data_IF_148752475663
#
_entry.id   IF_148752475663
#
_cell.length_a   1.000
_cell.length_b   1.000
_cell.length_c   1.000
_cell.angle_alpha   90.00
_cell.angle_beta   90.00
_cell.angle_gamma   90.00
#
_symmetry.space_group_name_H-M   'P 1'
#
loop_
_entity.id
_entity.type
_entity.pdbx_description
1 polymer ?
#
# COMPACT_ATOMS: atom_id res chain seq x y z
N UNK A 1 -26.94 -13.81 -6.16
CA UNK A 1 -26.36 -14.24 -7.33
C UNK A 1 -26.70 -15.67 -7.25
N UNK A 2 -28.01 -15.97 -7.87
CA UNK A 2 -28.41 -17.79 -8.10
C UNK A 2 -26.77 -18.06 -9.18
N UNK A 3 -25.80 -18.55 -9.16
CA UNK A 3 -24.85 -19.54 -9.77
C UNK A 3 -25.85 -21.22 -10.21
N UNK A 4 -25.17 -21.72 -11.26
CA UNK A 4 -25.53 -22.61 -11.36
C UNK A 4 -25.37 -24.11 -10.98
N UNK A 5 -24.66 -23.70 -9.70
CA UNK A 5 -24.56 -24.20 -8.61
C UNK A 5 -25.78 -24.05 -7.44
N UNK A 6 -26.43 -25.34 -6.82
CA UNK A 6 -27.73 -25.08 -6.25
C UNK A 6 -26.97 -24.81 -4.80
N UNK A 7 -26.42 -23.71 -4.53
CA UNK A 7 -25.60 -23.38 -3.65
C UNK A 7 -26.13 -21.81 -2.99
N UNK A 8 -26.55 -21.26 -2.57
CA UNK A 8 -27.61 -20.51 -1.54
C UNK A 8 -26.10 -19.72 -0.98
N UNK A 9 -25.60 -18.50 -1.32
CA UNK A 9 -24.86 -18.17 -0.35
C UNK A 9 -25.08 -16.92 -0.87
N UNK A 10 -25.01 -16.33 0.73
CA UNK A 10 -25.50 -14.48 0.54
C UNK A 10 -24.03 -13.79 0.10
N UNK A 11 -24.23 -12.55 -0.29
CA UNK A 11 -23.35 -11.46 -0.28
C UNK A 11 -22.40 -11.13 0.03
N UNK A 12 -22.55 -11.37 1.51
CA UNK A 12 -21.78 -10.91 2.40
C UNK A 12 -20.61 -12.19 2.89
N UNK A 13 -21.19 -13.00 2.96
CA UNK A 13 -20.80 -14.69 2.91
C UNK A 13 -19.81 -14.45 2.06
N UNK A 14 -20.35 -14.59 0.60
CA UNK A 14 -19.11 -14.36 -0.42
C UNK A 14 -17.85 -13.21 -0.73
N UNK A 15 -18.21 -12.18 0.18
CA UNK A 15 -17.19 -11.36 0.18
C UNK A 15 -16.33 -11.42 1.05
N UNK A 16 -17.08 -11.77 2.00
CA UNK A 16 -16.13 -12.09 3.47
C UNK A 16 -14.85 -13.71 3.23
N UNK A 17 -15.38 -14.17 2.62
CA UNK A 17 -14.77 -15.05 2.00
C UNK A 17 -13.47 -15.47 0.96
N UNK A 18 -13.89 -14.04 0.20
CA UNK A 18 -12.59 -13.44 -0.48
C UNK A 18 -11.65 -12.66 0.08
N UNK A 19 -12.48 -12.37 1.06
CA UNK A 19 -11.13 -11.07 1.96
C UNK A 19 -10.06 -12.23 2.53
N UNK A 20 -10.91 -13.22 3.53
CA UNK A 20 -10.21 -14.26 3.79
C UNK A 20 -9.05 -15.06 2.87
N UNK A 21 -9.75 -15.22 1.88
CA UNK A 21 -8.14 -15.93 0.96
C UNK A 21 -7.51 -14.98 0.20
N UNK A 22 -7.57 -13.64 0.39
CA UNK A 22 -6.74 -12.66 -0.16
C UNK A 22 -5.76 -12.59 1.07
N UNK A 23 -6.25 -12.45 2.20
CA UNK A 23 -5.31 -12.29 3.59
C UNK A 23 -4.54 -13.82 3.56
N UNK A 24 -4.59 -14.99 3.62
CA UNK A 24 -4.35 -16.05 3.44
C UNK A 24 -3.26 -15.95 2.47
N UNK A 25 -3.70 -15.69 0.70
CA UNK A 25 -2.59 -15.62 -0.37
C UNK A 25 -1.14 -14.48 -0.40
N UNK A 26 -1.65 -12.68 0.23
CA UNK A 26 -1.49 -11.86 0.56
C UNK A 26 -0.51 -11.38 2.21
N UNK A 27 -1.34 -12.25 3.13
CA UNK A 27 -0.97 -11.75 4.13
C UNK A 27 -2.02 -11.07 4.29
N UNK A 28 -2.22 -9.85 5.62
CA UNK A 28 -2.86 -9.17 6.20
C UNK A 28 -2.07 -7.87 5.90
N UNK A 29 -2.99 -6.67 5.26
CA UNK A 29 -2.82 -5.10 5.37
C UNK A 29 -1.94 -4.63 6.69
N UNK A 30 -2.61 -5.06 8.36
CA UNK A 30 -1.64 -4.83 9.21
C UNK A 30 0.14 -5.38 9.50
N UNK A 31 -0.05 -6.95 8.63
CA UNK A 31 1.42 -7.34 8.80
C UNK A 31 2.36 -6.74 7.79
N UNK A 32 1.53 -5.81 6.16
CA UNK A 32 2.59 -5.75 5.45
C UNK A 32 2.90 -4.20 5.69
N UNK A 33 1.70 -3.55 6.88
CA UNK A 33 2.54 -2.22 7.22
C UNK A 33 3.66 -2.45 8.20
N UNK A 34 3.61 -3.32 9.10
CA UNK A 34 5.02 -3.65 9.96
C UNK A 34 5.71 -3.91 9.34
N UNK A 35 5.83 -3.82 7.57
CA UNK A 35 7.22 -4.66 7.49
C UNK A 35 6.97 -3.19 6.13
N UNK A 36 6.13 -2.27 6.31
CA UNK A 36 6.68 -0.99 5.50
C UNK A 36 8.09 -0.20 5.79
N UNK A 37 8.27 -0.31 7.02
CA UNK A 37 9.77 0.69 7.15
C UNK A 37 10.47 -0.60 6.14
N UNK A 38 11.15 -1.35 7.05
CA UNK A 38 12.02 -2.57 6.36
C UNK A 38 12.39 -2.36 5.04
N UNK A 39 10.99 -2.44 4.30
CA UNK A 39 10.88 -2.53 3.01
C UNK A 39 11.69 -1.24 2.47
N UNK A 40 11.02 0.09 2.97
CA UNK A 40 11.32 0.88 2.33
C UNK A 40 13.12 1.02 2.14
N UNK A 41 14.18 0.68 3.40
CA UNK A 41 14.85 0.51 3.80
C UNK A 41 15.97 -0.15 2.65
N UNK A 42 15.33 -0.99 2.48
CA UNK A 42 16.30 -2.02 1.32
C UNK A 42 16.10 -1.88 0.44
N UNK A 43 14.90 -0.66 -0.12
CA UNK A 43 14.24 0.08 -1.17
C UNK A 43 15.42 0.70 -1.30
N UNK A 44 15.68 1.74 -0.10
CA UNK A 44 17.37 2.37 -0.62
C UNK A 44 18.59 2.20 -0.78
N UNK A 45 18.79 0.98 -0.26
CA UNK A 45 19.84 0.52 0.06
C UNK A 45 20.43 -0.75 -1.57
N UNK A 46 18.73 -1.03 -2.04
CA UNK A 46 19.18 -1.25 -3.73
C UNK A 46 18.97 -0.43 -4.64
N UNK A 47 18.59 1.02 -4.22
CA UNK A 47 18.56 1.86 -5.20
C UNK A 47 19.06 3.35 -4.74
N UNK A 48 20.39 3.15 -4.54
CA UNK A 48 20.96 4.16 -3.87
C UNK A 48 20.61 5.64 -4.69
N UNK A 49 20.72 6.60 -3.47
CA UNK A 49 19.93 8.16 -4.12
C UNK A 49 18.55 7.97 -4.38
N UNK A 50 17.80 6.83 -3.75
CA UNK A 50 16.18 6.89 -3.76
C UNK A 50 15.90 7.74 -2.15
N UNK A 51 14.88 8.47 -2.14
CA UNK A 51 14.26 9.17 -0.92
C UNK A 51 13.18 8.55 -0.50
N UNK A 52 13.16 8.35 0.75
CA UNK A 52 11.69 7.20 1.27
C UNK A 52 11.54 7.96 2.46
N UNK A 53 10.13 8.56 2.76
CA UNK A 53 9.66 9.06 3.95
C UNK A 53 8.39 8.68 4.62
N UNK A 54 8.14 8.13 5.91
CA UNK A 54 6.78 7.23 6.62
C UNK A 54 6.63 8.78 7.30
N UNK A 55 5.50 9.50 7.13
CA UNK A 55 4.38 10.28 7.41
C UNK A 55 3.80 9.80 8.84
N UNK A 56 4.04 9.74 10.51
CA UNK A 56 3.05 9.49 11.34
C UNK A 56 2.32 10.49 11.89
N UNK A 57 1.20 10.63 12.64
CA UNK A 57 0.55 11.44 13.83
C UNK A 57 0.15 10.10 14.77
N UNK A 58 0.46 11.17 15.93
CA UNK A 58 0.01 10.16 16.95
C UNK A 58 -1.30 10.63 17.65
N UNK A 59 -1.63 9.88 18.31
CA UNK A 59 -3.48 9.60 18.65
C UNK A 59 -2.82 8.32 19.93
N UNK A 60 -4.08 9.42 20.87
CA UNK A 60 -4.11 8.59 22.36
C UNK A 60 -4.78 7.46 22.25
N UNK A 61 -4.31 6.31 22.83
CA UNK A 61 -4.96 4.93 22.67
C UNK A 61 -4.67 4.36 21.48
N UNK A 62 -4.35 4.66 20.16
CA UNK A 62 -4.44 4.15 19.19
C UNK A 62 -2.52 4.06 18.90
N UNK A 63 -1.45 5.17 18.87
CA UNK A 63 -0.37 5.31 18.76
C UNK A 63 0.25 6.07 17.64
N UNK A 64 1.16 5.64 16.86
CA UNK A 64 1.42 6.32 15.84
C UNK A 64 0.53 5.60 14.50
N UNK A 65 -0.17 6.58 13.84
CA UNK A 65 -1.48 6.42 12.43
C UNK A 65 -0.48 6.85 11.55
N UNK A 66 -0.79 5.84 10.72
CA UNK A 66 -0.50 6.17 9.46
C UNK A 66 -0.69 7.39 8.50
N UNK A 67 0.16 8.41 7.67
CA UNK A 67 -0.66 9.24 7.24
C UNK A 67 -0.27 9.47 5.92
N UNK A 68 0.60 9.65 5.73
CA UNK A 68 1.52 9.52 4.13
C UNK A 68 2.68 8.67 3.80
N UNK A 69 3.15 8.24 2.40
CA UNK A 69 4.53 8.09 2.64
C UNK A 69 5.29 8.78 1.32
N UNK A 70 6.45 9.28 0.96
CA UNK A 70 6.67 9.94 0.02
C UNK A 70 8.15 8.40 -0.20
N UNK A 71 7.81 9.05 -1.58
CA UNK A 71 9.03 7.81 -2.14
C UNK A 71 9.26 8.56 -3.33
N UNK A 72 11.01 8.73 -4.03
CA UNK A 72 10.82 9.16 -5.27
C UNK A 72 12.61 8.27 -5.53
N UNK A 73 12.60 7.64 -6.40
CA UNK A 73 13.46 6.88 -7.00
C UNK A 73 14.36 7.64 -7.63
N UNK A 74 16.05 7.10 -7.43
CA UNK A 74 17.18 7.90 -7.54
C UNK A 74 17.18 8.07 -9.09
N UNK A 75 16.59 7.10 -10.14
CA UNK A 75 17.02 7.74 -11.94
C UNK A 75 15.44 8.46 -11.86
N UNK A 76 14.10 8.38 -10.90
CA UNK A 76 13.35 9.86 -11.39
C UNK A 76 13.48 10.50 -10.34
N UNK A 77 14.18 11.02 -9.68
CA UNK A 77 15.21 12.23 -9.07
C UNK A 77 15.80 12.94 -10.32
N UNK A 78 17.00 11.89 -10.52
CA UNK A 78 18.20 12.16 -11.99
C UNK A 78 17.58 12.76 -13.04
N UNK A 79 16.20 12.12 -13.46
CA UNK A 79 15.40 12.47 -14.87
C UNK A 79 14.78 13.69 -14.52
N UNK A 80 14.49 13.96 -13.25
CA UNK A 80 13.41 14.91 -13.18
C UNK A 80 13.93 16.47 -13.72
N UNK A 81 15.49 16.66 -13.04
CA UNK A 81 15.99 17.79 -13.83
C UNK A 81 15.71 17.57 -15.29
N UNK A 82 15.78 16.95 -16.04
CA UNK A 82 15.52 17.18 -17.51
C UNK A 82 14.12 16.96 -18.23
N UNK A 83 13.16 16.74 -17.57
CA UNK A 83 11.79 16.38 -17.53
C UNK A 83 10.76 18.11 -17.58
N UNK A 84 9.73 17.79 -18.43
CA UNK A 84 8.80 19.13 -18.14
C UNK A 84 8.30 18.61 -16.23
N UNK A 85 7.95 20.16 -15.51
CA UNK A 85 7.78 20.08 -14.19
C UNK A 85 6.54 19.71 -14.05
N UNK A 86 5.53 18.75 -14.44
CA UNK A 86 4.01 18.50 -14.45
C UNK A 86 3.67 18.28 -12.62
N UNK A 87 2.76 17.61 -12.42
CA UNK A 87 2.39 17.03 -11.21
C UNK A 87 1.22 16.94 -11.23
N UNK A 88 1.12 15.35 -11.35
CA UNK A 88 -0.35 14.49 -11.55
C UNK A 88 -0.64 14.07 -10.27
N UNK A 89 -1.75 14.73 -9.82
CA UNK A 89 -2.55 13.80 -8.75
C UNK A 89 -3.63 12.76 -9.24
N UNK A 90 -3.14 11.50 -9.21
CA UNK A 90 -4.29 10.93 -8.87
C UNK A 90 -5.01 9.95 -7.84
N UNK A 91 -6.15 10.08 -7.89
CA UNK A 91 -7.21 9.78 -7.04
C UNK A 91 -7.92 8.12 -7.49
N UNK A 92 -6.55 7.51 -7.39
CA UNK A 92 -6.82 5.75 -6.81
C UNK A 92 -7.10 5.76 -5.89
N UNK A 93 -8.10 5.62 -5.54
CA UNK A 93 -8.85 4.88 -4.27
C UNK A 93 -8.54 3.53 -4.15
N UNK A 94 -7.56 3.08 -3.42
CA UNK A 94 -7.71 1.88 -2.45
C UNK A 94 -8.89 1.47 -2.11
#
# INVERSE_FOLDING_TARGET
MQGDHDVHISYWKAWRSREVALDYAKGSCGASYNLLPTYLEKLVMANQGSITQIHTEYADGIGHRFKYMFLALAASIEGYRFMRKIVIVDGTHL
#
